data_IF_051137571027
#
_entry.id   IF_051137571027
#
_cell.length_a   1.000
_cell.length_b   1.000
_cell.length_c   1.000
_cell.angle_alpha   90.00
_cell.angle_beta   90.00
_cell.angle_gamma   90.00
#
_symmetry.space_group_name_H-M   'P 1'
#
loop_
_entity.id
_entity.type
_entity.pdbx_description
1 polymer ?
#
# COMPACT_ATOMS: atom_id res chain seq x y z
N UNK A 1 -0.25 43.56 24.50
CA UNK A 1 1.31 43.57 25.40
C UNK A 1 1.29 44.86 26.37
N UNK A 2 1.87 46.05 25.91
CA UNK A 2 2.25 47.56 26.79
C UNK A 2 0.39 47.48 27.60
N UNK A 3 -0.37 47.86 27.04
CA UNK A 3 -1.63 47.77 27.89
C UNK A 3 -1.89 46.76 28.57
N UNK A 4 -1.56 45.71 28.77
CA UNK A 4 -1.87 44.94 29.53
C UNK A 4 -0.62 44.70 31.25
N UNK A 5 0.42 44.83 30.43
CA UNK A 5 1.88 45.17 31.31
C UNK A 5 1.52 46.15 32.33
N UNK A 6 0.71 47.41 31.56
CA UNK A 6 0.78 48.88 32.30
C UNK A 6 -0.32 48.31 33.14
N UNK A 7 -1.32 47.86 32.83
CA UNK A 7 -3.14 47.52 33.46
C UNK A 7 -2.19 46.42 34.70
N UNK A 8 -1.62 45.63 34.67
CA UNK A 8 -1.00 44.67 35.75
C UNK A 8 -0.13 45.41 36.66
N UNK A 9 0.98 46.44 36.32
CA UNK A 9 1.18 46.94 37.63
C UNK A 9 0.72 48.00 38.29
N UNK A 10 -0.53 48.66 37.31
CA UNK A 10 -0.98 48.98 38.55
C UNK A 10 -2.45 48.57 39.42
N UNK A 11 -2.76 47.62 39.04
CA UNK A 11 -2.93 46.35 39.86
C UNK A 11 -2.42 45.94 41.05
N UNK A 12 -1.32 45.99 40.68
CA UNK A 12 0.12 45.14 42.09
C UNK A 12 0.06 46.61 42.61
N UNK A 13 -0.15 47.37 42.20
CA UNK A 13 0.04 49.05 42.92
C UNK A 13 -0.66 48.82 43.94
N UNK A 14 -1.90 48.45 43.80
CA UNK A 14 -3.37 48.76 44.31
C UNK A 14 -3.69 50.05 43.72
N UNK A 15 -3.58 50.45 42.84
CA UNK A 15 -4.03 52.20 41.96
C UNK A 15 -5.61 51.74 42.23
N UNK A 16 -6.72 52.77 42.45
CA UNK A 16 -7.88 52.51 42.49
C UNK A 16 -8.52 51.90 41.38
N UNK A 17 -9.09 51.05 40.76
CA UNK A 17 -9.64 50.70 39.74
C UNK A 17 -8.58 49.82 38.93
N UNK A 18 -7.25 49.52 39.36
CA UNK A 18 -6.26 49.17 38.73
C UNK A 18 -7.04 47.74 38.67
N UNK A 19 -7.48 46.70 38.98
CA UNK A 19 -8.07 45.38 39.02
C UNK A 19 -8.79 45.19 37.88
N UNK A 20 -9.59 46.55 37.96
CA UNK A 20 -11.00 46.66 36.58
C UNK A 20 -10.08 46.36 35.70
N UNK A 21 -9.38 47.74 35.51
CA UNK A 21 -8.44 47.44 33.96
C UNK A 21 -7.40 46.56 33.56
N UNK A 22 -7.14 45.15 34.66
CA UNK A 22 -6.54 44.33 34.23
C UNK A 22 -7.38 43.39 33.54
N UNK A 23 -8.70 43.17 33.99
CA UNK A 23 -9.42 42.23 34.10
C UNK A 23 -10.16 42.55 32.53
N UNK A 24 -10.03 43.99 32.08
CA UNK A 24 -10.61 44.27 30.50
C UNK A 24 -9.21 44.09 29.75
N UNK A 25 -8.43 44.27 30.12
CA UNK A 25 -6.92 44.19 29.66
C UNK A 25 -6.77 42.37 29.24
N UNK A 26 -6.70 41.57 29.98
CA UNK A 26 -6.68 40.30 30.12
C UNK A 26 -8.34 39.84 29.19
N UNK A 27 -9.23 40.03 29.07
CA UNK A 27 -10.12 40.05 28.28
C UNK A 27 -10.25 40.63 26.52
N UNK A 28 -9.46 41.61 26.73
CA UNK A 28 -8.63 41.94 24.84
C UNK A 28 -7.98 40.97 24.53
N UNK A 29 -7.19 40.88 25.26
CA UNK A 29 -5.95 39.66 25.08
C UNK A 29 -6.68 38.41 24.73
N UNK A 30 -7.27 37.92 25.59
CA UNK A 30 -7.98 36.51 25.17
C UNK A 30 -8.62 36.40 23.92
N UNK A 31 -9.51 37.65 23.67
CA UNK A 31 -10.23 37.98 22.55
C UNK A 31 -9.25 38.14 21.47
N UNK A 32 -8.15 38.97 21.22
CA UNK A 32 -6.94 38.76 19.94
C UNK A 32 -6.74 37.47 19.97
N UNK A 33 -6.16 36.47 21.32
CA UNK A 33 -5.30 35.32 21.11
C UNK A 33 -6.54 34.55 20.67
N UNK A 34 -7.89 34.59 21.00
CA UNK A 34 -9.08 33.60 20.43
C UNK A 34 -9.13 34.26 19.09
N UNK A 35 -8.97 35.87 18.41
CA UNK A 35 -9.27 35.81 16.91
C UNK A 35 -8.15 34.85 16.01
N UNK A 36 -7.18 35.05 16.53
CA UNK A 36 -6.36 34.07 16.12
C UNK A 36 -6.14 32.62 15.92
N UNK A 37 -6.67 31.68 17.11
CA UNK A 37 -6.33 30.63 17.16
C UNK A 37 -7.65 29.84 16.63
N UNK A 38 -8.81 30.66 17.11
CA UNK A 38 -10.17 29.51 16.95
C UNK A 38 -10.29 29.55 15.44
N UNK A 39 -10.00 30.03 14.48
CA UNK A 39 -10.30 29.98 12.96
C UNK A 39 -9.85 28.61 13.04
N UNK A 40 -8.42 28.15 13.38
CA UNK A 40 -7.76 26.96 12.97
C UNK A 40 -8.20 25.89 13.56
N UNK A 41 -8.68 26.41 15.38
CA UNK A 41 -9.31 24.77 15.57
C UNK A 41 -10.44 24.94 15.16
N UNK A 42 -11.13 25.80 14.83
CA UNK A 42 -13.08 25.03 14.33
C UNK A 42 -12.51 24.85 13.47
N UNK A 43 -11.64 24.61 12.03
CA UNK A 43 -11.20 24.14 10.71
C UNK A 43 -10.92 22.43 11.05
N UNK A 44 -10.34 22.46 11.95
CA UNK A 44 -9.49 21.18 12.57
C UNK A 44 -10.83 20.18 12.73
N UNK A 45 -11.99 20.90 13.58
CA UNK A 45 -12.72 20.04 14.62
C UNK A 45 -14.22 20.06 12.82
N UNK A 46 -13.79 20.77 12.27
CA UNK A 46 -14.94 20.70 10.93
C UNK A 46 -14.04 19.09 9.98
N UNK A 47 -12.97 19.37 9.85
CA UNK A 47 -12.32 18.28 9.07
C UNK A 47 -12.11 17.15 9.90
N UNK A 48 -12.30 17.11 11.55
CA UNK A 48 -12.73 15.40 12.48
C UNK A 48 -14.22 15.23 12.00
N UNK A 49 -15.13 15.97 11.76
CA UNK A 49 -16.43 15.97 11.85
C UNK A 49 -16.63 15.54 9.82
N UNK A 50 -16.18 15.89 8.91
CA UNK A 50 -16.39 15.62 7.88
C UNK A 50 -15.40 14.25 7.58
N UNK A 51 -14.68 13.89 8.63
CA UNK A 51 -13.74 12.64 8.22
C UNK A 51 -14.54 11.33 8.79
N UNK A 52 -15.33 11.72 9.82
CA UNK A 52 -15.92 10.72 10.99
C UNK A 52 -17.59 10.43 10.05
N UNK A 53 -17.79 11.34 8.87
CA UNK A 53 -19.21 11.08 8.24
C UNK A 53 -18.46 10.52 6.89
N UNK A 54 -16.87 10.03 6.71
CA UNK A 54 -16.72 9.29 5.62
C UNK A 54 -17.32 7.73 6.10
N UNK A 55 -17.31 6.73 5.20
CA UNK A 55 -17.81 5.17 5.57
C UNK A 55 -16.71 4.88 6.03
N UNK A 56 -17.27 3.85 6.70
CA UNK A 56 -15.57 3.08 7.44
C UNK A 56 -15.39 1.94 6.26
N UNK A 57 -13.75 2.18 6.15
CA UNK A 57 -12.84 1.34 5.07
C UNK A 57 -13.13 -0.45 4.98
N UNK A 58 -13.13 -0.74 4.07
CA UNK A 58 -14.09 -2.17 3.81
C UNK A 58 -13.31 -3.41 5.03
N UNK A 59 -11.94 -2.81 4.96
CA UNK A 59 -10.54 -3.87 5.45
C UNK A 59 -10.11 -3.05 6.96
N UNK A 60 -11.17 -2.15 7.78
CA UNK A 60 -10.77 -1.49 9.22
C UNK A 60 -11.27 -2.90 10.21
N UNK A 61 -12.61 -3.36 10.00
CA UNK A 61 -12.82 -4.36 10.68
C UNK A 61 -11.22 -5.67 10.95
N UNK A 62 -10.89 -5.98 9.88
CA UNK A 62 -9.64 -6.99 9.52
C UNK A 62 -8.25 -6.48 10.57
N UNK A 63 -8.12 -5.27 10.40
CA UNK A 63 -7.16 -4.67 11.38
C UNK A 63 -7.36 -4.88 12.39
N UNK A 64 -8.26 -4.13 12.87
CA UNK A 64 -8.62 -4.06 14.01
C UNK A 64 -8.71 -6.14 14.86
N UNK A 65 -9.13 -6.64 14.21
CA UNK A 65 -8.94 -8.36 14.79
C UNK A 65 -7.48 -8.57 14.89
N UNK A 66 -6.89 -8.21 13.79
CA UNK A 66 -5.26 -8.47 13.68
C UNK A 66 -5.10 -8.02 14.64
N UNK A 67 -5.27 -6.33 15.26
CA UNK A 67 -4.63 -5.69 16.40
C UNK A 67 -5.12 -6.16 17.19
N UNK A 68 -5.93 -7.07 17.81
CA UNK A 68 -6.63 -8.03 19.21
C UNK A 68 -6.02 -9.21 19.13
N UNK A 69 -5.77 -9.88 18.12
CA UNK A 69 -4.74 -11.31 17.98
C UNK A 69 -3.43 -10.81 18.17
N UNK A 70 -2.89 -9.78 18.29
CA UNK A 70 -1.19 -9.15 18.07
C UNK A 70 -1.54 -8.95 19.59
N UNK A 71 -2.21 -8.48 20.25
CA UNK A 71 -2.04 -7.91 21.85
C UNK A 71 -2.41 -8.99 22.23
N UNK A 72 -3.95 -9.95 22.34
CA UNK A 72 -3.90 -11.13 22.44
C UNK A 72 -2.79 -12.24 22.92
N UNK A 73 -1.52 -12.64 21.93
CA UNK A 73 -0.58 -13.47 21.41
C UNK A 73 0.42 -12.45 22.56
N UNK A 74 0.69 -11.20 22.14
CA UNK A 74 1.62 -10.31 23.70
C UNK A 74 1.05 -10.89 24.79
N UNK A 75 0.04 -10.69 25.32
CA UNK A 75 -0.54 -11.08 26.90
C UNK A 75 -0.10 -12.51 27.34
N UNK A 76 -0.52 -13.58 26.34
CA UNK A 76 -0.11 -15.14 26.78
C UNK A 76 1.28 -15.52 27.21
N UNK A 77 1.90 -14.50 25.63
CA UNK A 77 3.40 -14.77 26.23
C UNK A 77 3.94 -14.29 27.40
N UNK A 78 3.17 -13.23 27.95
CA UNK A 78 3.97 -12.57 29.14
C UNK A 78 2.86 -13.36 30.26
N UNK A 79 1.65 -14.22 29.90
CA UNK A 79 1.43 -15.07 31.44
C UNK A 79 2.17 -15.91 31.32
N UNK A 80 2.91 -16.46 30.37
CA UNK A 80 3.70 -17.66 30.06
C UNK A 80 4.91 -17.77 31.05
N UNK A 81 5.53 -16.25 31.16
CA UNK A 81 6.80 -16.02 31.79
C UNK A 81 7.63 -15.72 30.97
N UNK A 82 7.14 -15.31 29.61
CA UNK A 82 8.07 -14.08 28.70
C UNK A 82 9.18 -13.20 29.63
N UNK A 83 10.39 -13.36 29.59
CA UNK A 83 11.15 -12.27 30.40
C UNK A 83 10.40 -11.07 29.48
N UNK A 84 10.87 -9.80 30.32
CA UNK A 84 10.57 -8.71 30.12
C UNK A 84 11.12 -8.26 28.74
N UNK A 85 10.74 -7.74 28.06
CA UNK A 85 11.87 -7.10 26.98
C UNK A 85 13.21 -6.30 27.27
N UNK A 86 13.81 -6.98 26.76
CA UNK A 86 15.37 -6.35 27.00
C UNK A 86 15.89 -4.94 26.42
N UNK A 87 16.29 -4.22 27.25
CA UNK A 87 16.74 -2.71 26.74
C UNK A 87 16.89 -2.35 25.37
N UNK A 88 18.05 -3.82 24.83
CA UNK A 88 18.56 -3.81 23.70
C UNK A 88 18.09 -5.04 22.57
N UNK A 89 17.83 -5.37 22.02
CA UNK A 89 17.94 -6.37 20.95
C UNK A 89 18.78 -6.70 20.55
N UNK A 90 19.00 -8.41 19.99
CA UNK A 90 19.87 -8.87 19.64
C UNK A 90 19.51 -8.79 17.88
N UNK A 91 20.55 -8.78 16.74
CA UNK A 91 20.52 -8.34 15.43
C UNK A 91 19.25 -9.31 14.91
N UNK A 92 19.17 -10.97 15.39
CA UNK A 92 18.69 -11.59 14.89
C UNK A 92 17.13 -11.20 15.02
N UNK A 93 16.79 -10.39 16.49
CA UNK A 93 15.34 -10.26 16.97
C UNK A 93 14.87 -9.00 16.77
N UNK A 94 15.82 -8.03 15.73
CA UNK A 94 16.14 -6.31 15.70
C UNK A 94 15.18 -6.62 14.23
N UNK A 95 16.22 -7.61 13.33
CA UNK A 95 15.64 -7.87 12.14
C UNK A 95 14.30 -8.46 11.61
N UNK A 96 13.93 -9.48 12.52
CA UNK A 96 12.62 -9.82 12.44
C UNK A 96 11.75 -8.84 12.96
N UNK A 97 11.65 -7.83 14.03
CA UNK A 97 10.87 -6.94 14.52
C UNK A 97 10.68 -5.68 12.66
N UNK A 98 11.63 -5.37 12.36
CA UNK A 98 12.21 -4.73 11.77
C UNK A 98 11.51 -5.09 10.16
N UNK A 99 11.68 -6.48 9.83
CA UNK A 99 10.84 -7.00 8.78
C UNK A 99 9.63 -7.44 8.90
N UNK A 100 8.80 -7.49 9.83
CA UNK A 100 7.45 -7.79 10.57
C UNK A 100 6.78 -6.02 10.30
N UNK A 101 7.57 -4.68 10.75
CA UNK A 101 6.84 -3.61 10.80
C UNK A 101 7.02 -3.14 9.44
N UNK A 102 8.00 -3.68 8.23
CA UNK A 102 8.25 -3.21 6.73
C UNK A 102 6.99 -4.23 6.38
N UNK A 103 6.62 -5.46 6.49
CA UNK A 103 5.35 -6.24 5.78
C UNK A 103 3.87 -5.57 6.68
N UNK A 104 4.10 -5.07 7.57
CA UNK A 104 2.80 -4.25 8.47
C UNK A 104 2.64 -3.25 7.59
N UNK A 105 3.76 -2.10 7.07
CA UNK A 105 3.51 -0.80 6.30
C UNK A 105 3.23 -1.20 4.98
N UNK A 106 4.03 -2.40 4.43
CA UNK A 106 3.65 -2.92 2.91
C UNK A 106 1.49 -3.15 3.07
N UNK A 107 1.72 -3.95 4.00
CA UNK A 107 0.14 -4.24 4.05
C UNK A 107 -0.80 -2.91 4.32
N UNK A 108 -0.66 -2.53 4.65
CA UNK A 108 -1.06 -1.06 5.10
C UNK A 108 -1.36 -0.30 4.14
N UNK A 109 -0.16 -0.11 3.56
CA UNK A 109 -0.67 0.77 2.06
C UNK A 109 -1.02 0.24 0.98
N UNK A 110 -1.11 -0.71 1.08
CA UNK A 110 -1.77 -1.71 -0.05
C UNK A 110 -3.62 -1.94 0.00
N UNK A 111 -3.49 -2.11 1.84
CA UNK A 111 -5.26 -1.65 1.85
C UNK A 111 -5.78 -0.51 2.07
N UNK A 112 -4.73 0.33 1.75
CA UNK A 112 -5.17 2.10 1.84
C UNK A 112 -5.56 2.21 0.49
N UNK A 113 -4.58 1.90 -0.52
CA UNK A 113 -5.06 1.94 -1.98
C UNK A 113 -6.26 1.34 -2.31
N UNK A 114 -7.11 0.19 -1.61
CA UNK A 114 -8.13 -0.55 -1.61
C UNK A 114 -9.17 0.26 -1.75
N UNK A 115 -9.23 0.63 -0.43
CA UNK A 115 -10.62 1.29 0.18
C UNK A 115 -10.38 2.92 0.01
N UNK A 116 -9.69 3.39 -0.61
CA UNK A 116 -9.63 5.00 -1.27
C UNK A 116 -9.33 5.20 -2.65
N UNK A 117 -10.38 5.30 -3.42
CA UNK A 117 -9.90 5.69 -4.88
C UNK A 117 -9.41 6.90 -4.99
N UNK A 118 -8.90 7.38 -4.15
CA UNK A 118 -8.12 8.71 -4.45
C UNK A 118 -7.04 7.94 -4.23
N UNK A 119 -6.51 7.27 -3.30
CA UNK A 119 -4.87 6.76 -3.11
C UNK A 119 -4.86 5.23 -4.34
N UNK A 120 -5.98 4.85 -4.97
CA UNK A 120 -5.75 3.94 -5.72
C UNK A 120 -5.31 4.84 -7.60
N UNK A 121 -6.32 5.99 -7.68
CA UNK A 121 -5.74 6.94 -8.69
C UNK A 121 -4.64 7.33 -8.82
N UNK A 122 -3.52 7.42 -7.32
CA UNK A 122 -2.58 8.00 -7.55
C UNK A 122 -1.49 7.02 -7.70
N UNK A 123 -1.47 5.66 -7.66
CA UNK A 123 -1.04 4.24 -7.58
C UNK A 123 -1.30 3.75 -9.73
N UNK A 124 -2.27 4.38 -9.95
CA UNK A 124 -2.72 4.25 -10.94
C UNK A 124 -1.83 5.04 -12.33
N UNK A 125 -2.04 6.54 -11.61
CA UNK A 125 -0.92 7.74 -12.28
C UNK A 125 0.61 7.10 -12.11
N UNK A 126 1.04 6.80 -11.24
CA UNK A 126 2.32 5.76 -11.30
C UNK A 126 2.83 4.77 -11.98
N UNK A 127 1.88 3.99 -12.76
CA UNK A 127 2.01 2.76 -13.28
C UNK A 127 1.70 1.71 -12.49
N UNK A 128 1.61 1.80 -11.01
CA UNK A 128 1.35 0.44 -9.93
C UNK A 128 0.34 0.24 -10.26
N UNK A 129 -0.86 0.06 -10.75
CA UNK A 129 -2.27 0.06 -11.02
C UNK A 129 -2.61 0.31 -12.49
N UNK A 130 -3.30 -0.73 -12.77
CA UNK A 130 -4.40 -0.01 -14.06
C UNK A 130 -5.97 -0.51 -13.48
N UNK A 131 -7.01 0.02 -14.23
CA UNK A 131 -8.05 -0.05 -14.45
C UNK A 131 -8.70 -0.16 -15.77
N UNK A 132 -9.29 -1.05 -16.53
CA UNK A 132 -9.95 -1.10 -17.29
C UNK A 132 -11.21 -2.15 -17.85
N UNK A 133 -12.07 -1.86 -19.15
CA UNK A 133 -12.70 -2.97 -19.23
C UNK A 133 -12.42 -4.14 -20.02
N UNK A 134 -13.16 -5.29 -19.34
CA UNK A 134 -12.71 -6.71 -19.63
C UNK A 134 -13.41 -6.56 -21.37
N UNK A 135 -12.63 -6.82 -22.32
CA UNK A 135 -13.03 -7.08 -23.96
C UNK A 135 -13.42 -8.23 -24.61
N UNK A 136 -12.75 -9.55 -23.54
CA UNK A 136 -12.66 -10.85 -24.01
C UNK A 136 -11.71 -11.45 -23.24
N UNK A 137 -12.58 -13.07 -23.23
CA UNK A 137 -12.29 -14.09 -22.06
C UNK A 137 -12.28 -15.17 -22.64
N UNK A 138 -10.52 -16.11 -22.94
CA UNK A 138 -10.23 -16.92 -22.99
C UNK A 138 -10.37 -18.15 -21.87
N UNK A 139 -10.97 -18.89 -22.06
CA UNK A 139 -11.25 -20.36 -20.75
C UNK A 139 -9.50 -21.09 -21.74
N UNK A 140 -8.39 -21.00 -21.21
CA UNK A 140 -7.09 -22.02 -21.24
C UNK A 140 -7.12 -22.55 -19.91
N UNK A 141 -6.57 -23.44 -20.25
CA UNK A 141 -5.62 -24.51 -19.19
C UNK A 141 -3.90 -24.41 -18.83
N UNK A 142 -3.52 -24.72 -17.79
CA UNK A 142 -2.15 -25.27 -17.64
C UNK A 142 -1.47 -26.37 -18.43
N UNK A 143 -0.69 -26.64 -18.76
CA UNK A 143 0.16 -27.88 -19.63
C UNK A 143 0.99 -28.78 -18.31
N UNK A 144 0.41 -28.58 -16.85
CA UNK A 144 0.76 -29.77 -15.78
C UNK A 144 -0.22 -30.76 -16.01
N UNK A 145 0.63 -31.76 -15.29
CA UNK A 145 0.41 -33.35 -15.20
C UNK A 145 -1.85 -33.89 -14.71
N UNK A 146 -2.20 -32.22 -13.84
CA UNK A 146 -3.82 -32.08 -13.59
C UNK A 146 -3.88 -30.80 -14.14
N UNK A 147 -4.19 -30.74 -15.24
CA UNK A 147 -4.91 -29.60 -15.56
C UNK A 147 -5.56 -28.46 -14.70
N UNK A 148 -4.75 -27.53 -14.81
CA UNK A 148 -5.85 -26.25 -13.92
C UNK A 148 -6.17 -25.13 -14.60
N UNK A 149 -7.11 -24.32 -14.53
CA UNK A 149 -7.48 -23.64 -15.23
C UNK A 149 -6.81 -22.51 -15.25
N UNK A 150 -6.38 -21.68 -16.39
CA UNK A 150 -5.68 -20.21 -16.67
C UNK A 150 -6.49 -19.67 -17.67
N UNK A 151 -7.75 -19.04 -17.45
CA UNK A 151 -8.40 -17.82 -18.41
C UNK A 151 -7.07 -17.09 -18.25
N UNK A 152 -7.18 -16.56 -20.42
CA UNK A 152 -6.95 -15.41 -20.41
C UNK A 152 -7.95 -14.39 -20.70
N UNK A 153 -7.77 -13.21 -20.18
CA UNK A 153 -8.57 -11.98 -20.05
C UNK A 153 -7.90 -10.56 -20.71
N UNK A 154 -8.77 -10.53 -21.87
CA UNK A 154 -8.28 -9.08 -22.68
C UNK A 154 -8.71 -8.13 -21.78
N UNK A 155 -8.13 -7.09 -21.66
CA UNK A 155 -8.84 -5.76 -20.71
C UNK A 155 -8.28 -4.23 -21.52
N UNK A 156 -9.41 -3.54 -21.57
CA UNK A 156 -9.11 -2.41 -22.39
C UNK A 156 -8.78 -1.46 -21.39
N UNK A 157 -7.86 -1.05 -21.51
CA UNK A 157 -7.24 0.62 -20.75
C UNK A 157 -6.77 2.12 -20.85
N UNK A 158 -6.66 2.84 -20.11
CA UNK A 158 -6.36 3.98 -20.65
C UNK A 158 -5.11 4.62 -19.98
N UNK A 159 -5.19 3.65 -18.67
CA UNK A 159 -4.01 3.80 -17.97
C UNK A 159 -2.28 3.09 -18.55
N UNK A 160 -1.23 3.54 -18.22
CA UNK A 160 0.21 3.24 -18.28
C UNK A 160 0.69 2.38 -17.26
N UNK A 161 0.86 1.23 -17.20
CA UNK A 161 1.15 0.37 -15.87
C UNK A 161 2.68 0.14 -16.50
N UNK A 162 3.31 -0.29 -15.73
CA UNK A 162 5.20 -0.42 -15.70
C UNK A 162 5.03 -2.17 -15.30
N UNK A 163 4.42 -2.62 -16.80
CA UNK A 163 4.41 -4.07 -17.07
C UNK A 163 5.80 -4.53 -17.43
N UNK A 164 6.45 -5.51 -17.02
CA UNK A 164 7.60 -6.18 -17.44
C UNK A 164 6.88 -7.37 -17.62
N UNK A 165 7.58 -8.64 -18.53
CA UNK A 165 7.69 -9.40 -19.07
C UNK A 165 7.28 -10.17 -17.48
N UNK A 166 5.57 -11.12 -17.87
CA UNK A 166 5.31 -12.27 -16.53
C UNK A 166 4.92 -11.62 -15.01
N UNK A 167 4.93 -10.12 -15.11
CA UNK A 167 4.65 -9.55 -13.78
C UNK A 167 3.55 -9.96 -13.19
N UNK A 168 3.56 -10.21 -11.96
CA UNK A 168 2.24 -10.62 -11.04
C UNK A 168 1.50 -9.32 -10.91
N UNK A 169 0.26 -9.73 -11.11
CA UNK A 169 -0.91 -8.97 -11.00
C UNK A 169 -1.97 -9.22 -9.48
N UNK A 170 -2.36 -7.92 -8.67
CA UNK A 170 -3.33 -8.72 -8.20
C UNK A 170 -4.49 -7.97 -7.95
N UNK A 171 -5.43 -8.50 -7.85
CA UNK A 171 -7.00 -7.93 -7.69
C UNK A 171 -7.67 -8.35 -6.16
N UNK A 172 -8.87 -7.38 -6.30
CA UNK A 172 -9.97 -8.08 -4.98
C UNK A 172 -10.95 -8.63 -6.10
N UNK A 173 -11.92 -9.47 -6.08
CA UNK A 173 -13.25 -9.86 -6.73
C UNK A 173 -14.18 -9.08 -5.76
N UNK A 174 -15.68 -9.08 -6.35
CA UNK A 174 -16.52 -8.73 -5.66
C UNK A 174 -16.76 -9.07 -4.53
N UNK A 175 -17.02 -10.14 -4.06
CA UNK A 175 -16.87 -11.31 -2.97
C UNK A 175 -15.54 -10.25 -1.65
N UNK A 176 -14.34 -10.04 -2.07
CA UNK A 176 -13.55 -9.26 -1.49
C UNK A 176 -12.72 -10.42 -1.41
N UNK A 177 -12.61 -11.45 -2.23
CA UNK A 177 -11.41 -11.70 -2.75
C UNK A 177 -10.35 -11.75 -3.40
N UNK A 178 -8.60 -12.38 -2.56
CA UNK A 178 -8.24 -11.95 -3.13
C UNK A 178 -7.59 -13.04 -4.48
N UNK A 179 -7.50 -12.06 -5.56
CA UNK A 179 -6.89 -13.00 -7.23
C UNK A 179 -5.77 -12.37 -7.56
N UNK A 180 -5.63 -13.08 -7.98
CA UNK A 180 -3.55 -13.66 -8.80
C UNK A 180 -3.71 -13.71 -10.08
N UNK A 181 -3.00 -12.98 -11.41
CA UNK A 181 -3.19 -12.85 -12.53
C UNK A 181 -1.53 -13.13 -12.78
N UNK A 182 -1.11 -13.03 -14.30
CA UNK A 182 0.17 -12.76 -14.85
C UNK A 182 -0.06 -12.12 -15.70
N UNK A 183 0.69 -11.39 -16.01
CA UNK A 183 0.85 -10.31 -17.48
C UNK A 183 1.04 -10.86 -18.71
N UNK A 184 0.27 -11.47 -19.97
CA UNK A 184 0.22 -12.31 -20.50
C UNK A 184 0.92 -11.67 -22.18
N UNK A 185 0.68 -10.54 -22.18
CA UNK A 185 0.90 -9.48 -23.55
C UNK A 185 0.33 -8.49 -23.68
N UNK A 186 0.35 -8.07 -24.39
CA UNK A 186 -0.39 -6.87 -25.14
C UNK A 186 -1.81 -7.23 -26.49
N UNK A 187 -2.48 -7.07 -26.49
CA UNK A 187 -3.43 -7.55 -27.72
C UNK A 187 -3.50 -6.20 -28.87
N UNK A 188 -3.44 -6.57 -29.95
CA UNK A 188 -3.53 -5.15 -30.82
C UNK A 188 -4.90 -5.02 -31.08
N UNK A 189 -5.45 -3.94 -30.93
CA UNK A 189 -6.64 -3.65 -31.18
C UNK A 189 -7.40 -3.72 -32.89
N UNK A 190 -6.55 -3.68 -33.71
CA UNK A 190 -6.22 -3.52 -35.22
C UNK A 190 -7.09 -4.56 -35.66
N UNK A 191 -8.21 -4.40 -35.98
CA UNK A 191 -9.10 -5.21 -37.09
C UNK A 191 -10.45 -5.16 -37.66
N UNK A 192 -10.82 -3.89 -37.02
CA UNK A 192 -12.53 -3.08 -37.44
C UNK A 192 -12.12 -1.83 -38.48
N UNK A 193 -11.38 -2.12 -39.64
CA UNK A 193 -12.15 -1.03 -40.54
C UNK A 193 -12.01 -2.10 -41.85
N UNK A 194 -12.77 -2.42 -42.54
CA UNK A 194 -13.57 -3.27 -43.36
C UNK A 194 -13.23 -2.23 -44.58
N UNK A 195 -12.24 -2.31 -45.24
CA UNK A 195 -12.11 -2.12 -46.81
C UNK A 195 -12.48 -3.17 -47.55
N UNK A 196 -13.29 -3.87 -48.40
CA UNK A 196 -13.24 -4.52 -49.35
C UNK A 196 -12.75 -4.37 -50.82
N UNK A 197 -12.25 -5.46 -51.28
CA UNK A 197 -11.75 -5.21 -52.77
C UNK A 197 -10.84 -4.68 -53.55
N UNK A 198 -10.11 -5.47 -53.66
CA UNK A 198 -9.14 -5.52 -55.50
C UNK A 198 -8.05 -5.74 -55.96
N UNK A 199 -7.21 -7.07 -55.65
CA UNK A 199 -7.13 -8.03 -56.99
C UNK A 199 -6.31 -7.31 -57.79
N UNK A 200 -5.01 -7.83 -57.96
CA UNK A 200 -4.18 -8.55 -59.03
C UNK A 200 -2.70 -8.61 -58.74
N UNK A 201 -2.46 -9.86 -59.16
CA UNK A 201 -0.89 -10.01 -59.33
C UNK A 201 -0.29 -9.65 -60.43
N UNK A 202 1.40 -8.71 -59.66
CA UNK A 202 2.63 -9.95 -61.26
C UNK A 202 3.80 -9.71 -60.10
N UNK A 203 4.51 -10.19 -61.30
CA UNK A 203 5.73 -10.68 -60.46
C UNK A 203 6.88 -10.02 -60.98
N UNK A 204 8.07 -10.03 -60.62
CA UNK A 204 9.75 -10.00 -61.20
C UNK A 204 10.29 -8.36 -60.62
N UNK A 205 11.55 -8.40 -60.56
CA UNK A 205 12.87 -8.88 -60.35
C UNK A 205 13.99 -7.56 -60.05
N UNK A 206 15.24 -8.44 -59.68
CA UNK A 206 16.17 -7.58 -59.10
C UNK A 206 16.54 -6.66 -58.01
N UNK A 207 17.06 -7.39 -56.98
CA UNK A 207 18.75 -6.57 -56.17
C UNK A 207 18.95 -5.22 -56.55
N UNK A 208 19.49 -4.10 -55.67
CA UNK A 208 20.19 -3.65 -55.15
C UNK A 208 20.63 -4.11 -53.70
N UNK A 209 22.22 -4.00 -53.16
CA UNK A 209 22.60 -3.67 -51.96
C UNK A 209 23.14 -2.65 -51.62
N UNK A 210 22.37 -2.05 -50.74
CA UNK A 210 23.34 -0.67 -49.96
C UNK A 210 23.67 -0.73 -48.12
N UNK A 211 24.33 -1.07 -47.95
CA UNK A 211 24.69 -0.56 -46.69
C UNK A 211 24.10 0.20 -45.62
N UNK A 212 23.92 -0.16 -44.54
CA UNK A 212 24.35 0.70 -43.16
C UNK A 212 23.81 2.39 -42.40
N UNK A 213 22.98 1.86 -41.86
CA UNK A 213 22.72 2.97 -40.45
C UNK A 213 21.74 2.39 -39.74
N UNK A 214 21.90 1.88 -38.66
CA UNK A 214 21.36 1.19 -37.54
C UNK A 214 21.29 2.33 -36.43
N UNK A 215 19.49 2.94 -37.06
CA UNK A 215 19.33 4.24 -35.95
C UNK A 215 18.27 3.21 -35.04
N UNK A 216 18.69 3.11 -33.93
CA UNK A 216 17.86 2.37 -32.93
C UNK A 216 16.63 3.39 -32.67
N UNK A 217 15.55 2.80 -33.07
CA UNK A 217 14.09 2.97 -32.73
C UNK A 217 13.59 3.16 -31.44
N UNK A 218 13.90 4.26 -31.03
CA UNK A 218 13.71 4.83 -29.70
C UNK A 218 12.30 4.22 -29.11
N UNK A 219 11.90 3.94 -28.46
CA UNK A 219 10.29 3.29 -27.92
C UNK A 219 9.28 4.35 -28.49
N UNK A 220 8.90 3.55 -29.30
CA UNK A 220 7.74 4.03 -30.34
C UNK A 220 6.74 5.37 -29.12
N UNK A 221 6.58 6.29 -29.36
CA UNK A 221 5.33 6.88 -28.83
C UNK A 221 4.04 6.67 -29.46
N UNK A 222 3.97 5.54 -29.10
CA UNK A 222 2.21 4.88 -28.96
C UNK A 222 0.99 5.46 -28.51
N UNK A 223 0.84 6.60 -28.86
CA UNK A 223 -0.10 7.65 -28.76
C UNK A 223 -1.64 7.23 -29.50
N UNK A 224 -1.45 5.70 -29.48
CA UNK A 224 -3.07 5.17 -29.93
C UNK A 224 -4.11 4.96 -29.09
N UNK A 225 -5.45 5.17 -29.08
CA UNK A 225 -6.20 4.91 -28.33
C UNK A 225 -6.30 3.23 -28.05
N UNK A 226 -6.32 2.91 -26.99
CA UNK A 226 -6.80 2.14 -25.90
C UNK A 226 -5.80 1.03 -26.45
N UNK A 227 -4.96 0.51 -25.36
CA UNK A 227 -4.21 -0.99 -25.81
C UNK A 227 -5.34 -1.67 -24.70
N UNK A 228 -5.11 -2.65 -25.45
CA UNK A 228 -5.59 -4.08 -24.97
C UNK A 228 -4.34 -4.76 -23.86
N UNK A 229 -4.26 -5.42 -22.42
CA UNK A 229 -3.95 -5.89 -22.21
C UNK A 229 -4.06 -7.27 -21.53
N UNK A 230 -3.47 -8.37 -21.98
CA UNK A 230 -3.88 -10.01 -21.69
C UNK A 230 -3.57 -10.28 -20.43
N UNK A 231 -4.34 -10.40 -19.78
CA UNK A 231 -3.83 -10.89 -17.78
C UNK A 231 -4.64 -12.49 -18.05
N UNK A 232 -3.28 -13.30 -17.51
CA UNK A 232 -3.74 -14.86 -17.23
C UNK A 232 -4.42 -14.89 -15.96
N UNK A 233 -5.43 -15.61 -15.55
CA UNK A 233 -5.84 -15.96 -14.03
C UNK A 233 -4.54 -17.09 -13.92
N UNK A 234 -4.14 -16.48 -12.47
CA UNK A 234 -3.12 -17.86 -11.68
C UNK A 234 -3.79 -18.25 -10.44
N UNK A 235 -4.52 -17.49 -9.66
CA UNK A 235 -5.02 -18.26 -8.75
C UNK A 235 -6.49 -17.45 -8.50
N UNK A 236 -7.21 -17.72 -7.16
CA UNK A 236 -8.50 -17.21 -6.67
C UNK A 236 -9.68 -17.63 -7.61
N UNK A 237 -10.22 -18.73 -8.05
CA UNK A 237 -10.59 -19.53 -8.95
C UNK A 237 -11.66 -20.67 -8.02
N UNK A 238 -10.89 -20.76 -7.13
CA UNK A 238 -11.48 -22.00 -6.33
C UNK A 238 -10.35 -23.48 -6.56
N UNK A 239 -11.01 -24.35 -5.77
CA UNK A 239 -10.03 -25.69 -5.54
C UNK A 239 -10.63 -26.69 -6.71
N UNK A 240 -11.79 -26.40 -7.62
CA UNK A 240 -11.84 -27.27 -8.87
C UNK A 240 -11.33 -27.44 -9.80
N UNK A 241 -11.83 -28.41 -10.81
CA UNK A 241 -11.57 -28.22 -12.39
C UNK A 241 -12.15 -26.63 -13.52
N UNK A 242 -13.18 -26.99 -12.30
CA UNK A 242 -14.35 -25.24 -12.95
C UNK A 242 -14.11 -24.34 -12.02
N UNK A 243 -13.87 -23.18 -12.61
CA UNK A 243 -13.52 -22.10 -11.81
C UNK A 243 -15.15 -21.75 -11.24
N UNK A 244 -15.03 -21.28 -9.58
CA UNK A 244 -15.97 -20.73 -9.01
C UNK A 244 -16.43 -20.12 -9.69
N UNK A 245 -18.15 -19.83 -9.74
CA UNK A 245 -18.91 -18.53 -10.20
C UNK A 245 -18.42 -16.94 -9.49
N UNK A 246 -18.27 -16.02 -10.80
CA UNK A 246 -18.10 -14.96 -10.50
C UNK A 246 -16.29 -14.68 -9.98
N UNK A 247 -15.72 -16.06 -10.12
CA UNK A 247 -13.96 -16.10 -9.97
C UNK A 247 -13.08 -15.17 -11.22
N UNK A 248 -14.08 -15.78 -12.44
CA UNK A 248 -13.78 -15.02 -13.32
C UNK A 248 -14.43 -13.71 -14.38
N UNK A 249 -13.85 -12.97 -14.67
CA UNK A 249 -14.67 -11.60 -15.23
C UNK A 249 -15.38 -11.76 -16.15
N UNK A 250 -16.71 -11.24 -16.62
CA UNK A 250 -17.04 -11.91 -17.87
C UNK A 250 -16.99 -10.10 -18.74
N UNK A 251 -17.26 -10.30 -19.96
CA UNK A 251 -17.02 -8.93 -21.01
C UNK A 251 -17.89 -8.20 -20.58
N UNK A 252 -17.23 -6.85 -20.48
CA UNK A 252 -18.04 -5.71 -19.99
C UNK A 252 -17.85 -5.60 -18.84
N UNK A 253 -17.11 -6.38 -17.77
CA UNK A 253 -16.56 -5.91 -16.31
C UNK A 253 -15.88 -4.89 -16.35
N UNK A 254 -16.39 -4.01 -15.61
CA UNK A 254 -14.86 -3.02 -14.92
C UNK A 254 -13.75 -3.61 -13.88
N UNK A 255 -12.23 -3.67 -14.20
CA UNK A 255 -11.68 -4.57 -13.48
C UNK A 255 -10.48 -3.30 -13.39
N UNK A 256 -10.38 -4.29 -12.22
CA UNK A 256 -8.59 -2.80 -11.18
C UNK A 256 -7.56 -4.09 -11.13
N UNK A 257 -6.39 -3.88 -11.47
CA UNK A 257 -5.37 -5.04 -11.03
C UNK A 257 -4.37 -4.11 -10.44
N UNK A 258 -3.33 -4.29 -10.00
CA UNK A 258 -2.34 -3.67 -9.17
C UNK A 258 -1.23 -4.28 -9.22
N UNK A 259 0.28 -4.05 -9.11
CA UNK A 259 1.51 -4.94 -9.47
C UNK A 259 1.46 -5.55 -8.18
N UNK A 260 1.35 -4.78 -6.84
CA UNK A 260 1.83 -5.01 -5.52
C UNK A 260 0.94 -5.79 -5.00
N UNK A 261 1.24 -6.31 -4.49
CA UNK A 261 0.37 -7.55 -3.46
C UNK A 261 -0.20 -7.18 -2.16
N UNK A 262 -1.54 -7.50 -2.27
CA UNK A 262 -2.49 -6.97 -1.07
C UNK A 262 -2.24 -7.24 0.54
N UNK A 263 -1.18 -8.40 0.92
CA UNK A 263 -1.33 -9.25 2.02
C UNK A 263 0.29 -10.15 1.75
N UNK A 264 1.45 -9.03 1.57
CA UNK A 264 2.89 -9.45 1.24
C UNK A 264 2.73 -10.09 2.53
N UNK A 265 3.47 -11.06 1.90
CA UNK A 265 4.16 -12.25 2.96
C UNK A 265 5.70 -11.88 3.51
N UNK A 266 6.29 -11.80 4.98
CA UNK A 266 7.57 -11.90 5.64
C UNK A 266 8.81 -12.62 4.08
N UNK A 267 9.71 -11.55 4.49
CA UNK A 267 10.80 -12.12 3.75
C UNK A 267 11.23 -13.75 4.32
N UNK A 268 12.25 -13.92 3.75
CA UNK A 268 12.85 -15.67 4.11
C UNK A 268 13.70 -15.17 5.43
N UNK A 269 13.20 -16.46 5.53
CA UNK A 269 13.61 -16.98 7.22
C UNK A 269 14.82 -16.33 7.53
N UNK A 270 15.34 -15.97 8.34
CA UNK A 270 16.67 -15.09 9.00
C UNK A 270 17.75 -16.47 9.28
N UNK A 271 18.83 -16.25 9.19
CA UNK A 271 19.70 -17.21 10.24
C UNK A 271 19.37 -17.11 11.18
N UNK A 272 19.78 -18.50 12.08
CA UNK A 272 20.05 -18.29 13.21
C UNK A 272 21.17 -17.76 13.70
N UNK A 273 21.05 -17.30 15.01
CA UNK A 273 22.28 -16.00 15.37
C UNK A 273 23.51 -16.36 15.21
N UNK A 274 24.11 -17.97 15.16
CA UNK A 274 25.07 -18.69 15.70
C UNK A 274 25.76 -18.71 13.94
N UNK A 275 24.63 -18.51 13.01
CA UNK A 275 25.59 -18.42 11.58
C UNK A 275 25.18 -17.01 11.23
N UNK A 276 24.82 -15.92 11.96
CA UNK A 276 24.86 -14.45 11.27
C UNK A 276 26.39 -13.91 11.25
N UNK A 277 26.76 -13.30 10.18
CA UNK A 277 28.15 -13.09 9.90
C UNK A 277 28.99 -12.15 10.99
N UNK A 278 30.11 -12.38 11.51
CA UNK A 278 30.90 -11.61 12.93
C UNK A 278 30.74 -10.15 12.63
N UNK A 279 30.40 -9.83 11.22
CA UNK A 279 30.01 -8.35 11.17
C UNK A 279 28.63 -7.48 11.26
N UNK A 280 27.75 -8.53 11.24
CA UNK A 280 26.71 -8.25 12.42
C UNK A 280 25.86 -8.67 13.55
N UNK A 281 26.26 -9.78 13.61
CA UNK A 281 26.22 -10.48 15.09
C UNK A 281 27.20 -10.03 16.02
N UNK A 282 28.25 -9.11 16.25
CA UNK A 282 29.56 -9.32 16.80
C UNK A 282 30.14 -10.62 17.00
N UNK A 283 31.75 -10.84 17.30
CA UNK A 283 31.86 -12.05 18.24
C UNK A 283 31.03 -12.90 18.99
N UNK A 284 30.57 -14.04 18.86
CA UNK A 284 30.03 -14.58 20.28
C UNK A 284 30.83 -14.73 21.41
N UNK A 285 30.66 -13.86 22.43
CA UNK A 285 31.28 -13.88 23.82
C UNK A 285 30.88 -14.82 24.36
N UNK A 286 32.32 -16.23 23.93
CA UNK A 286 31.88 -17.51 24.70
C UNK A 286 32.65 -16.97 26.35
N UNK A 287 32.70 -15.73 26.83
CA UNK A 287 32.78 -15.64 28.29
C UNK A 287 32.08 -14.23 28.78
N UNK A 288 31.40 -13.77 27.64
CA UNK A 288 30.03 -13.25 28.53
C UNK A 288 29.56 -13.93 29.20
N UNK A 289 29.32 -14.17 31.01
CA UNK A 289 27.85 -14.50 31.33
C UNK A 289 27.12 -14.59 31.14
N UNK A 290 25.72 -15.32 31.04
CA UNK A 290 24.23 -14.98 30.58
C UNK A 290 23.76 -14.37 31.38
N UNK A 291 24.05 -13.16 31.69
CA UNK A 291 23.58 -12.19 32.12
C UNK A 291 22.46 -11.30 31.21
N UNK A 292 21.47 -11.99 30.99
CA UNK A 292 20.45 -11.43 31.20
C UNK A 292 20.39 -10.11 32.42
N UNK A 293 20.72 -9.13 32.12
CA UNK A 293 20.60 -7.59 32.79
C UNK A 293 19.22 -8.11 33.77
N UNK A 294 19.27 -8.55 35.51
CA UNK A 294 18.58 -8.39 35.86
C UNK A 294 17.78 -7.58 36.07
N UNK A 295 16.28 -7.96 35.77
CA UNK A 295 15.41 -6.67 35.78
C UNK A 295 15.73 -5.94 36.77
N UNK A 296 15.65 -4.46 36.82
CA UNK A 296 15.66 -3.52 37.71
C UNK A 296 15.09 -3.70 39.09
N UNK A 297 15.21 -4.14 40.10
CA UNK A 297 13.82 -4.02 41.01
C UNK A 297 13.02 -3.08 40.96
N UNK A 298 11.48 -3.69 40.97
CA UNK A 298 10.50 -2.71 40.99
C UNK A 298 11.07 -1.53 42.60
N UNK A 299 10.79 -0.37 41.99
CA UNK A 299 10.97 0.62 42.57
C UNK A 299 9.40 0.83 43.56
N UNK A 300 9.26 1.69 44.53
CA UNK A 300 7.76 2.54 44.53
C UNK A 300 7.35 3.27 43.91
N UNK A 301 7.95 3.60 43.10
CA UNK A 301 7.39 4.60 41.69
C UNK A 301 6.51 3.64 40.67
N UNK A 302 6.62 2.74 40.89
CA UNK A 302 6.00 1.80 39.82
C UNK A 302 4.51 0.42 40.07
N UNK A 303 4.37 1.67 41.66
CA UNK A 303 3.13 1.09 42.07
C UNK A 303 1.69 2.30 41.99
N UNK A 304 2.10 3.34 41.02
CA UNK A 304 0.80 4.43 40.99
C UNK A 304 0.14 3.64 39.69
#
# INVERSE_FOLDING_TARGET
MARYDAARAEASQGVAGGEARLRLAEAELRGLIASQLRPTWDALWHGVDLLRALPEGARVADRWKRDRWSYTGHRDRVRAGEPPQPKLDDAVTAAQKLAARETAQAQLDAHEALDDPLVMAGRRLAGEAFAGEVIDVEMAWSDAKVPRPRPLVTIRTEDRPHLAERVKLHRVTEDGRAQSGEFAGFADMDGADGSDGSDETDETDETDETDGADVAQGPGDAGGPGRALVVRLTGGMGRGKQPEPGTVPEKGDRVCWTLFEHAPRGGPELPDPESTPWTHGGPPDAAAPAQGAQPDPMTEEDYL
#
